data_IF_954024716638
#
_entry.id   IF_954024716638
#
_cell.length_a   1.000
_cell.length_b   1.000
_cell.length_c   1.000
_cell.angle_alpha   90.00
_cell.angle_beta   90.00
_cell.angle_gamma   90.00
#
_symmetry.space_group_name_H-M   'P 1'
#
loop_
_entity.id
_entity.type
_entity.pdbx_description
1 polymer ?
#
# COMPACT_ATOMS: atom_id res chain seq x y z
N UNK A 1 6.56 -4.10 3.16
CA UNK A 1 6.04 -5.07 4.05
C UNK A 1 4.96 -6.23 3.33
N UNK A 2 4.62 -7.09 3.77
CA UNK A 2 4.17 -8.12 2.89
C UNK A 2 2.22 -8.85 3.52
N UNK A 3 1.18 -8.29 3.03
CA UNK A 3 0.34 -9.24 3.39
C UNK A 3 -0.67 -8.87 1.77
N UNK A 4 -1.78 -9.67 1.62
CA UNK A 4 -2.77 -10.00 0.55
C UNK A 4 -3.61 -9.32 0.83
N UNK A 5 -4.42 -8.95 2.13
CA UNK A 5 -4.98 -7.91 2.48
C UNK A 5 -5.07 -7.06 3.44
N UNK A 6 -5.78 -6.16 3.75
CA UNK A 6 -5.59 -5.23 4.78
C UNK A 6 -5.93 -5.84 6.66
N UNK A 7 -6.78 -7.06 6.28
CA UNK A 7 -7.09 -7.70 7.51
C UNK A 7 -5.98 -8.83 7.98
N UNK A 8 -5.34 -9.01 6.97
CA UNK A 8 -4.03 -10.56 7.29
C UNK A 8 -2.87 -9.60 7.88
N UNK A 9 -2.58 -8.34 7.74
CA UNK A 9 -1.47 -7.49 8.52
C UNK A 9 -1.75 -7.79 10.17
N UNK A 10 -1.10 -8.14 10.71
CA UNK A 10 -0.47 -8.41 12.04
C UNK A 10 -0.39 -7.09 12.91
N UNK A 11 0.65 -5.95 11.79
CA UNK A 11 0.80 -4.54 12.66
C UNK A 11 -0.38 -3.52 11.95
N UNK A 12 -1.33 -4.06 11.07
CA UNK A 12 -2.59 -3.01 11.25
C UNK A 12 -2.25 -2.47 9.49
N UNK A 13 -3.39 -1.10 9.51
CA UNK A 13 -2.98 -0.91 8.12
C UNK A 13 -2.29 0.28 7.91
N UNK A 14 -2.00 1.22 9.39
CA UNK A 14 -0.86 2.25 8.98
C UNK A 14 0.34 1.80 9.02
N UNK A 15 0.68 0.26 9.39
CA UNK A 15 2.08 -0.19 8.49
C UNK A 15 2.27 -0.44 7.69
N UNK A 16 1.04 -1.50 6.91
CA UNK A 16 1.26 -1.77 5.84
C UNK A 16 0.85 -1.14 3.92
N UNK A 17 0.31 0.46 4.76
CA UNK A 17 -0.17 1.61 3.97
C UNK A 17 0.94 2.45 3.92
N UNK A 18 2.13 2.53 5.13
CA UNK A 18 2.77 3.64 5.44
C UNK A 18 3.15 4.65 4.31
N UNK A 19 2.91 5.38 3.91
CA UNK A 19 3.53 6.23 2.50
C UNK A 19 5.27 6.47 2.90
N UNK A 20 5.56 6.58 4.47
CA UNK A 20 7.22 7.04 4.45
C UNK A 20 8.10 5.60 4.43
N UNK A 21 7.69 4.63 4.25
CA UNK A 21 7.58 3.04 3.82
C UNK A 21 7.80 3.06 2.07
N UNK A 22 7.14 3.21 1.56
CA UNK A 22 7.03 3.43 0.33
C UNK A 22 7.95 4.37 -0.44
N UNK A 23 7.99 5.35 0.13
CA UNK A 23 8.91 6.40 -0.50
C UNK A 23 10.32 6.09 -0.39
N UNK A 24 10.85 5.33 0.74
CA UNK A 24 11.98 4.97 1.19
C UNK A 24 12.29 3.59 0.20
N UNK A 25 11.36 3.12 0.11
CA UNK A 25 11.35 1.81 -0.71
C UNK A 25 11.69 2.06 -2.01
N UNK A 26 11.10 2.70 -2.36
CA UNK A 26 11.19 3.59 -4.05
C UNK A 26 12.48 4.41 -4.16
N UNK A 27 13.08 5.46 -3.16
CA UNK A 27 14.15 5.94 -3.06
C UNK A 27 15.84 5.63 -3.13
N UNK A 28 15.27 4.21 -3.20
CA UNK A 28 16.56 3.14 -3.33
C UNK A 28 16.70 2.56 -4.52
N UNK A 29 15.68 2.34 -5.42
CA UNK A 29 16.03 2.19 -6.69
C UNK A 29 16.60 3.13 -7.62
N UNK A 30 17.91 2.79 -8.32
CA UNK A 30 18.71 3.42 -9.04
C UNK A 30 18.13 3.65 -10.48
N UNK A 31 17.34 2.77 -10.91
CA UNK A 31 16.95 2.50 -12.57
C UNK A 31 15.41 2.29 -12.78
N UNK A 32 15.37 1.60 -11.81
CA UNK A 32 13.94 0.85 -11.99
C UNK A 32 13.05 0.25 -10.36
N UNK A 33 12.01 0.90 -10.61
CA UNK A 33 10.94 0.52 -8.96
C UNK A 33 9.64 -0.35 -9.65
N UNK A 34 9.54 -1.56 -9.57
CA UNK A 34 8.78 -2.32 -9.68
C UNK A 34 7.80 -2.72 -8.51
N UNK A 35 5.91 -2.30 -8.10
CA UNK A 35 5.33 -2.51 -7.51
C UNK A 35 4.36 -3.74 -8.03
N UNK A 36 4.41 -4.67 -6.60
CA UNK A 36 3.60 -5.73 -7.40
C UNK A 36 2.72 -5.97 -5.80
N UNK A 37 1.64 -6.16 -6.12
CA UNK A 37 0.41 -6.51 -4.59
C UNK A 37 -0.86 -7.35 -5.20
N UNK A 38 -1.38 -7.70 -4.26
CA UNK A 38 -2.52 -8.41 -4.51
C UNK A 38 -3.85 -7.19 -4.64
N UNK A 39 -4.99 -7.32 -5.73
CA UNK A 39 -5.97 -6.56 -6.06
C UNK A 39 -6.74 -6.33 -4.82
N UNK A 40 -7.13 -7.52 -3.56
CA UNK A 40 -7.41 -7.53 -2.40
C UNK A 40 -6.91 -5.84 -1.64
N UNK A 41 -5.83 -6.10 -1.55
CA UNK A 41 -5.08 -4.49 -0.91
C UNK A 41 -5.78 -3.24 -1.12
N UNK A 42 -7.00 -3.25 -2.31
CA UNK A 42 -7.75 -1.85 -2.57
C UNK A 42 -8.89 -1.81 -2.02
N UNK A 43 -9.46 -2.94 -1.49
CA UNK A 43 -10.65 -3.41 -1.34
C UNK A 43 -10.40 -3.14 0.45
N UNK A 44 -9.23 -2.40 0.89
CA UNK A 44 -9.29 -2.26 2.20
C UNK A 44 -10.40 -1.56 2.89
N UNK A 45 -11.73 -1.33 3.90
CA UNK A 45 -12.34 -0.61 4.34
C UNK A 45 -11.89 0.22 4.82
N UNK A 46 -12.11 1.42 4.40
CA UNK A 46 -11.94 2.94 4.80
C UNK A 46 -13.01 3.80 5.69
N UNK A 47 -13.23 3.92 6.99
CA UNK A 47 -14.00 4.46 7.43
C UNK A 47 -13.79 5.81 8.13
N UNK A 48 -12.67 6.34 7.52
CA UNK A 48 -12.26 7.78 8.05
C UNK A 48 -11.31 8.11 6.88
N UNK A 49 -11.51 9.43 6.59
CA UNK A 49 -10.50 10.27 5.90
C UNK A 49 -9.09 10.14 5.93
N UNK A 50 -8.30 9.68 7.46
CA UNK A 50 -6.87 9.02 7.34
C UNK A 50 -6.84 7.68 6.56
N UNK A 51 -7.58 6.71 7.58
CA UNK A 51 -7.34 5.66 6.24
C UNK A 51 -7.93 5.42 4.70
N UNK A 52 -8.56 6.52 4.44
CA UNK A 52 -8.67 6.43 2.56
C UNK A 52 -7.05 7.43 2.18
N UNK A 53 -6.49 7.92 2.90
CA UNK A 53 -5.56 8.59 2.55
C UNK A 53 -4.16 7.72 2.52
N UNK A 54 -4.38 6.38 3.71
CA UNK A 54 -3.43 5.74 3.27
C UNK A 54 -3.41 4.26 2.12
N UNK A 55 -4.57 4.40 1.95
CA UNK A 55 -4.94 3.20 0.70
C UNK A 55 -4.65 4.13 -0.78
N UNK A 56 -4.70 5.70 -0.48
CA UNK A 56 -4.93 6.12 -1.60
C UNK A 56 -3.43 5.81 -2.84
N UNK A 57 -2.51 5.51 -2.00
CA UNK A 57 -1.10 5.71 -2.87
C UNK A 57 -1.30 4.31 -3.72
N UNK A 58 -2.00 2.98 -3.71
CA UNK A 58 -1.93 1.63 -4.13
C UNK A 58 -3.24 2.10 -5.36
N UNK A 59 -4.05 2.90 -4.48
CA UNK A 59 -5.50 3.28 -5.61
C UNK A 59 -4.82 4.11 -7.22
N UNK A 60 -3.56 5.30 -7.16
CA UNK A 60 -3.17 6.01 -7.70
C UNK A 60 -2.24 5.08 -9.05
N UNK A 61 -1.98 3.35 -8.46
CA UNK A 61 -1.31 2.73 -9.33
C UNK A 61 -1.90 2.25 -10.40
N UNK A 62 -1.90 2.21 -11.69
CA UNK A 62 -2.31 2.56 -12.44
C UNK A 62 -2.56 0.73 -13.24
N UNK A 63 -1.93 -0.59 -12.47
CA UNK A 63 -1.30 -1.60 -13.09
C UNK A 63 -1.78 -2.31 -11.78
N UNK A 64 -1.97 -2.37 -10.78
CA UNK A 64 -2.56 -3.91 -9.90
C UNK A 64 -4.29 -3.77 -10.97
N UNK A 65 -4.50 -5.05 -10.82
CA UNK A 65 -5.53 -5.38 -11.50
C UNK A 65 -6.36 -6.23 -10.63
#
# INVERSE_FOLDING_TARGET
MTASSAEETSRGMGFLFSLNRINVAVSRAKGLALVFGSPRLREAKCDTVERMQLVNTLWALRGLK
#
